data_IF_975467296761
#
_entry.id   IF_975467296761
#
_cell.length_a   1.000
_cell.length_b   1.000
_cell.length_c   1.000
_cell.angle_alpha   90.00
_cell.angle_beta   90.00
_cell.angle_gamma   90.00
#
_symmetry.space_group_name_H-M   'P 1'
#
loop_
_entity.id
_entity.type
_entity.pdbx_description
1 polymer ?
#
# COMPACT_ATOMS: atom_id res chain seq x y z
N UNK A 1 15.25 -20.11 14.01
CA UNK A 1 15.29 -20.34 12.19
C UNK A 1 14.38 -21.68 12.10
N UNK A 2 13.12 -21.12 11.29
CA UNK A 2 12.29 -22.56 10.95
C UNK A 2 13.18 -22.67 9.13
N UNK A 3 13.03 -24.20 9.26
CA UNK A 3 13.64 -24.59 7.81
C UNK A 3 12.18 -25.33 7.51
N UNK A 4 11.33 -24.91 6.22
CA UNK A 4 10.55 -25.83 5.44
C UNK A 4 11.17 -26.18 4.17
N UNK A 5 10.76 -26.71 3.65
CA UNK A 5 11.03 -27.68 2.35
C UNK A 5 9.78 -26.96 1.59
N UNK A 6 10.96 -26.49 0.33
CA UNK A 6 9.61 -26.07 -0.68
C UNK A 6 8.36 -27.02 -1.35
N UNK A 7 8.76 -27.73 -1.22
CA UNK A 7 7.37 -28.78 -1.71
C UNK A 7 6.20 -28.74 -0.56
N UNK A 8 6.85 -28.34 0.81
CA UNK A 8 5.54 -28.26 1.76
C UNK A 8 5.21 -26.89 2.09
N UNK A 9 5.44 -25.99 1.05
CA UNK A 9 5.88 -24.55 1.29
C UNK A 9 4.18 -24.70 0.51
N UNK A 10 2.58 -24.07 1.17
CA UNK A 10 1.56 -23.90 0.72
C UNK A 10 1.76 -21.78 0.24
N UNK A 11 1.20 -22.12 -0.83
CA UNK A 11 0.83 -20.48 -1.46
C UNK A 11 0.11 -20.04 -0.31
N UNK A 12 -0.19 -18.41 -0.17
CA UNK A 12 -0.58 -17.83 0.92
C UNK A 12 -2.03 -17.53 0.30
N UNK A 13 -3.08 -17.81 0.86
CA UNK A 13 -4.73 -17.64 1.07
C UNK A 13 -4.86 -15.89 0.71
N UNK A 14 -4.10 -15.64 1.71
CA UNK A 14 -3.54 -13.66 2.18
C UNK A 14 -2.94 -13.36 1.33
N UNK A 15 -3.65 -11.93 0.59
CA UNK A 15 -1.94 -11.05 0.03
C UNK A 15 -1.55 -9.86 0.55
N UNK A 16 -0.87 -9.11 0.04
CA UNK A 16 -0.12 -7.94 0.48
C UNK A 16 -0.29 -7.06 -0.67
N UNK A 17 -0.75 -6.04 -1.11
CA UNK A 17 -1.01 -5.42 -2.11
C UNK A 17 -1.01 -3.56 -1.94
N UNK A 18 -0.04 -2.98 -2.57
CA UNK A 18 -0.02 -1.51 -2.59
C UNK A 18 -0.89 -1.30 -3.80
N UNK A 19 -1.71 -0.21 -3.42
CA UNK A 19 -2.21 0.54 -4.80
C UNK A 19 -1.80 1.65 -4.68
N UNK A 20 -1.83 2.33 -6.16
CA UNK A 20 -1.27 4.02 -6.16
C UNK A 20 -2.05 4.48 -7.26
N UNK A 21 -2.40 5.93 -7.27
CA UNK A 21 -2.74 6.85 -7.79
C UNK A 21 -2.60 7.98 -7.38
N UNK A 22 -3.10 9.18 -8.89
CA UNK A 22 -3.48 10.22 -8.44
C UNK A 22 -4.46 10.80 -7.39
N UNK A 23 -4.72 11.52 -6.42
CA UNK A 23 -5.51 12.17 -5.36
C UNK A 23 -6.39 11.98 -6.28
N UNK A 24 -7.84 11.54 -5.69
CA UNK A 24 -8.80 11.62 -5.91
C UNK A 24 -9.57 10.54 -7.50
N UNK A 25 -8.45 9.47 -7.52
CA UNK A 25 -8.87 8.83 -8.74
C UNK A 25 -9.15 7.34 -8.48
N UNK A 26 -9.78 6.93 -7.03
CA UNK A 26 -10.40 6.13 -6.67
C UNK A 26 -9.82 5.21 -5.89
N UNK A 27 -8.69 5.28 -4.83
CA UNK A 27 -8.01 4.49 -4.35
C UNK A 27 -8.43 3.99 -3.01
N UNK A 28 -9.34 4.79 -2.57
CA UNK A 28 -10.11 4.81 -0.85
C UNK A 28 -11.36 3.68 -1.53
N UNK A 29 -11.45 4.27 -2.51
CA UNK A 29 -13.50 3.37 -3.32
C UNK A 29 -13.38 2.18 -3.62
N UNK A 30 -11.40 1.46 -3.70
CA UNK A 30 -11.42 0.41 -4.17
C UNK A 30 -11.53 -0.43 -3.42
N UNK A 31 -11.58 -0.17 -2.04
CA UNK A 31 -11.82 -1.00 -0.38
C UNK A 31 -13.42 -1.62 -0.30
N UNK A 32 -14.02 -0.93 -0.76
CA UNK A 32 -15.25 -1.38 -0.85
C UNK A 32 -15.49 -2.88 -1.68
N UNK A 33 -14.61 -3.21 -2.60
CA UNK A 33 -14.48 -4.47 -3.07
C UNK A 33 -13.88 -5.96 -2.32
N UNK A 34 -13.19 -4.87 -1.00
CA UNK A 34 -12.29 -6.06 -0.40
C UNK A 34 -13.64 -6.89 0.27
N UNK A 35 -13.50 -8.40 -0.02
CA UNK A 35 -14.24 -9.29 1.15
C UNK A 35 -13.98 -9.79 2.38
N UNK A 36 -14.79 -9.92 3.19
CA UNK A 36 -15.18 -10.04 4.47
C UNK A 36 -14.87 -8.62 5.27
N UNK A 37 -14.66 -8.80 6.34
CA UNK A 37 -14.35 -7.82 7.72
C UNK A 37 -13.07 -6.51 7.11
N UNK A 38 -13.61 -5.23 7.63
CA UNK A 38 -11.97 -4.74 6.73
C UNK A 38 -11.53 -3.70 8.38
N UNK A 39 -10.60 -3.69 8.60
CA UNK A 39 -9.82 -2.58 9.71
C UNK A 39 -9.18 -1.62 9.06
N UNK A 40 -9.32 -0.38 8.34
CA UNK A 40 -8.70 0.51 8.27
C UNK A 40 -8.38 1.45 8.87
N UNK A 41 -6.98 2.00 8.66
CA UNK A 41 -6.51 3.19 9.36
C UNK A 41 -6.21 4.49 8.08
N UNK A 42 -7.48 5.26 8.50
CA UNK A 42 -7.50 6.66 7.81
C UNK A 42 -6.66 7.83 8.23
N UNK A 43 -5.22 7.90 7.64
CA UNK A 43 -4.19 9.11 7.64
C UNK A 43 -4.36 10.12 7.52
N UNK A 44 -5.58 10.33 6.02
CA UNK A 44 -5.54 11.43 5.34
C UNK A 44 -7.42 12.07 5.03
N UNK A 45 -8.16 11.44 6.36
CA UNK A 45 -9.16 11.75 5.98
C UNK A 45 -10.18 11.91 4.64
N UNK A 46 -9.69 10.74 4.05
CA UNK A 46 -10.98 10.83 2.77
C UNK A 46 -12.10 9.63 3.28
N UNK A 47 -11.99 8.65 3.94
CA UNK A 47 -12.72 7.42 4.46
C UNK A 47 -14.11 7.95 4.27
N UNK A 48 -14.59 9.32 4.36
CA UNK A 48 -15.80 9.07 3.98
C UNK A 48 -16.68 8.57 2.55
N UNK A 49 -15.97 8.19 2.46
CA UNK A 49 -16.42 7.44 0.48
C UNK A 49 -17.04 5.86 0.65
N UNK A 50 -16.58 5.77 2.27
CA UNK A 50 -16.74 4.03 2.06
C UNK A 50 -18.45 4.28 2.82
N UNK A 51 -18.79 5.83 3.69
CA UNK A 51 -19.81 5.65 4.52
C UNK A 51 -21.15 4.54 4.29
N UNK A 52 -21.69 4.15 5.80
CA UNK A 52 -22.85 3.40 5.14
C UNK A 52 -22.05 1.96 4.41
N UNK A 53 -21.02 1.34 4.44
CA UNK A 53 -20.50 0.39 4.47
C UNK A 53 -20.60 -0.54 5.92
N UNK A 54 -21.37 -1.54 5.58
CA UNK A 54 -21.71 -2.61 7.27
C UNK A 54 -19.88 -2.87 7.78
N UNK A 55 -19.05 -3.95 6.87
CA UNK A 55 -18.32 -4.70 7.05
C UNK A 55 -17.28 -3.72 7.14
N UNK A 56 -16.80 -2.36 7.35
CA UNK A 56 -15.46 -1.69 7.49
C UNK A 56 -15.59 -1.05 8.68
N UNK A 57 -14.41 -0.82 9.31
CA UNK A 57 -13.95 -0.42 10.78
C UNK A 57 -12.93 0.29 10.48
N UNK A 58 -13.08 1.92 10.77
CA UNK A 58 -12.38 2.90 10.25
C UNK A 58 -11.57 3.49 11.89
N UNK A 59 -10.53 3.36 11.61
CA UNK A 59 -9.49 4.13 12.84
C UNK A 59 -8.79 5.57 12.11
N UNK A 60 -9.08 6.64 12.94
CA UNK A 60 -8.86 7.94 12.07
C UNK A 60 -7.61 8.57 12.52
N UNK A 61 -6.32 8.37 12.08
CA UNK A 61 -4.86 8.64 12.75
C UNK A 61 -5.16 10.38 13.08
N UNK A 62 -4.27 10.42 14.51
CA UNK A 62 -4.48 11.96 14.69
C UNK A 62 -3.06 12.58 14.24
N UNK A 63 -2.98 13.59 13.25
CA UNK A 63 -2.03 14.57 12.72
C UNK A 63 -0.74 14.90 13.99
N UNK A 64 -1.00 15.11 15.22
CA UNK A 64 -0.43 15.46 16.19
C UNK A 64 0.40 14.44 17.52
N UNK A 65 -0.24 12.76 16.63
CA UNK A 65 0.72 11.60 16.93
C UNK A 65 0.48 10.51 16.30
N UNK A 66 0.95 10.71 14.96
CA UNK A 66 0.72 9.71 14.16
C UNK A 66 1.95 8.41 14.15
N UNK A 67 3.09 9.18 15.09
CA UNK A 67 3.90 7.74 15.45
C UNK A 67 3.29 6.46 16.32
N UNK A 68 2.25 7.07 17.43
CA UNK A 68 1.88 6.24 18.39
C UNK A 68 0.51 5.39 17.87
N UNK A 69 -0.50 6.24 17.18
CA UNK A 69 -1.18 6.35 16.36
C UNK A 69 -1.34 4.78 15.81
N UNK A 70 -0.09 5.02 14.82
CA UNK A 70 0.29 3.86 13.97
C UNK A 70 0.28 2.56 15.05
N UNK A 71 0.92 2.82 15.71
CA UNK A 71 1.80 1.43 16.84
C UNK A 71 0.61 1.07 17.30
N UNK A 72 0.09 1.85 17.82
CA UNK A 72 -1.78 1.69 18.31
C UNK A 72 -2.42 0.77 17.84
N UNK A 73 -2.45 1.04 16.48
CA UNK A 73 -3.36 0.63 15.22
C UNK A 73 -2.84 -0.70 14.98
N UNK A 74 -1.71 -1.07 14.74
CA UNK A 74 -1.05 -2.56 14.61
C UNK A 74 -0.96 -2.88 15.78
N UNK A 75 -0.27 -3.04 17.39
CA UNK A 75 -1.22 -3.36 18.18
C UNK A 75 -3.02 -4.04 18.50
N UNK A 76 -3.31 -3.27 17.86
CA UNK A 76 -5.67 -3.40 17.71
C UNK A 76 -4.98 -4.72 16.32
N UNK A 77 -4.96 -4.40 15.54
CA UNK A 77 -4.73 -5.56 14.48
C UNK A 77 -4.70 -6.47 14.87
N UNK A 78 -3.00 -6.74 15.06
CA UNK A 78 -2.42 -8.29 15.47
C UNK A 78 -3.32 -8.48 16.92
N UNK A 79 -3.47 -8.39 18.00
CA UNK A 79 -4.69 -8.76 19.04
C UNK A 79 -6.07 -8.94 18.68
N UNK A 80 -6.45 -8.61 17.27
CA UNK A 80 -8.06 -9.05 16.88
C UNK A 80 -7.57 -9.56 15.26
N UNK A 81 -6.74 -10.21 15.44
CA UNK A 81 -6.50 -10.49 13.72
C UNK A 81 -7.94 -11.69 13.63
N UNK A 82 -8.34 -12.79 14.01
CA UNK A 82 -9.42 -13.38 14.24
C UNK A 82 -10.51 -13.00 14.18
N UNK A 83 -10.83 -10.84 14.02
CA UNK A 83 -11.94 -10.57 13.75
C UNK A 83 -12.19 -9.65 12.60
N UNK A 84 -10.96 -9.76 11.81
CA UNK A 84 -11.11 -8.87 10.60
C UNK A 84 -9.84 -9.42 9.29
N UNK A 85 -10.56 -9.85 8.35
CA UNK A 85 -9.86 -10.91 6.82
C UNK A 85 -9.04 -9.73 6.10
N UNK A 86 -9.33 -8.13 6.67
CA UNK A 86 -8.85 -7.00 5.95
C UNK A 86 -8.21 -6.07 6.85
N UNK A 87 -6.63 -5.85 6.41
CA UNK A 87 -6.06 -4.74 7.51
C UNK A 87 -5.95 -3.56 6.05
N UNK A 88 -6.00 -2.07 6.10
CA UNK A 88 -5.82 -1.14 5.13
C UNK A 88 -4.97 -0.26 5.89
N UNK A 89 -3.98 0.16 5.18
CA UNK A 89 -3.91 2.25 5.98
C UNK A 89 -3.94 3.09 4.32
N UNK A 90 -4.48 3.31 4.56
CA UNK A 90 -4.63 4.71 3.61
C UNK A 90 -4.27 5.99 4.06
N UNK A 91 -3.14 6.70 3.41
CA UNK A 91 -2.67 6.46 2.60
C UNK A 91 -1.17 6.49 3.36
N UNK A 92 0.24 5.54 2.88
CA UNK A 92 1.14 6.01 3.35
C UNK A 92 1.93 7.35 3.19
N UNK A 93 1.65 7.84 1.60
CA UNK A 93 2.24 9.42 1.50
C UNK A 93 1.92 10.34 2.33
N UNK A 94 0.41 10.09 2.75
CA UNK A 94 0.68 11.07 4.03
C UNK A 94 1.01 10.81 5.30
N UNK A 95 1.01 9.71 5.49
CA UNK A 95 1.73 9.11 6.89
C UNK A 95 2.94 9.80 6.93
N UNK A 96 4.31 9.28 5.43
CA UNK A 96 4.74 9.98 5.40
C UNK A 96 5.28 11.42 6.35
N UNK A 97 4.75 12.29 5.48
CA UNK A 97 4.70 13.91 5.66
C UNK A 97 3.99 14.06 7.25
N UNK A 98 3.08 13.39 7.95
CA UNK A 98 2.73 13.72 9.06
C UNK A 98 3.70 13.00 10.00
N UNK A 99 4.63 12.07 10.00
CA UNK A 99 5.56 11.74 10.60
C UNK A 99 7.13 12.30 10.57
N UNK A 100 7.27 12.86 9.41
CA UNK A 100 8.56 13.60 9.17
C UNK A 100 7.78 15.07 9.83
N UNK A 101 6.80 15.62 10.10
CA UNK A 101 6.10 16.88 10.68
C UNK A 101 6.48 17.03 12.03
N UNK A 102 5.76 15.62 12.51
CA UNK A 102 5.63 15.57 13.95
C UNK A 102 6.99 15.35 14.24
N UNK A 103 7.90 14.84 14.53
CA UNK A 103 9.46 14.48 14.43
C UNK A 103 10.74 15.65 14.57
N UNK A 104 9.88 16.72 13.27
CA UNK A 104 10.81 18.03 13.09
C UNK A 104 9.70 19.34 14.17
N UNK A 105 9.45 19.02 14.59
CA UNK A 105 8.55 20.40 15.48
C UNK A 105 9.42 20.85 16.59
N UNK A 106 10.51 19.62 17.05
CA UNK A 106 10.81 20.05 18.31
C UNK A 106 12.23 20.29 17.82
N UNK A 107 12.37 20.53 16.44
CA UNK A 107 14.03 20.92 16.05
C UNK A 107 14.27 22.88 16.31
N UNK A 108 15.09 23.13 16.39
CA UNK A 108 15.13 24.23 16.18
C UNK A 108 14.67 25.71 14.85
N UNK A 109 14.44 24.89 14.31
CA UNK A 109 13.79 25.47 12.63
C UNK A 109 12.43 25.02 12.81
N UNK A 110 11.69 24.22 13.57
CA UNK A 110 10.35 23.59 13.41
C UNK A 110 9.93 22.62 12.61
N UNK A 111 11.35 22.35 11.34
CA UNK A 111 11.21 21.77 10.69
C UNK A 111 12.16 20.27 10.69
N UNK A 112 11.84 18.50 9.94
CA UNK A 112 12.23 18.11 9.66
C UNK A 112 13.80 17.91 9.36
N UNK A 113 15.20 17.59 10.33
CA UNK A 113 16.50 17.61 9.96
C UNK A 113 16.70 16.50 9.20
N UNK A 114 17.59 16.33 8.41
CA UNK A 114 18.47 15.81 7.87
C UNK A 114 18.03 13.74 8.24
N UNK A 115 18.49 13.85 9.60
CA UNK A 115 18.60 12.16 10.29
C UNK A 115 17.38 11.72 10.50
N UNK A 116 15.71 13.00 10.62
CA UNK A 116 14.76 12.76 10.28
C UNK A 116 14.42 12.05 9.26
N UNK A 117 15.14 12.19 7.97
CA UNK A 117 14.45 11.59 6.82
C UNK A 117 15.07 9.73 7.12
N UNK A 118 16.57 9.49 7.91
CA UNK A 118 17.33 8.23 7.55
C UNK A 118 16.36 7.20 8.56
N UNK A 119 15.83 7.92 9.74
CA UNK A 119 14.86 7.54 10.91
C UNK A 119 13.55 6.82 10.09
N UNK A 120 12.99 7.68 9.36
CA UNK A 120 11.45 7.20 8.71
C UNK A 120 11.70 6.45 7.41
N UNK A 121 12.94 6.12 6.82
CA UNK A 121 13.64 5.08 6.02
C UNK A 121 13.66 4.07 6.34
N UNK A 122 14.13 3.80 7.54
CA UNK A 122 14.33 2.43 8.57
C UNK A 122 12.51 2.04 8.73
N UNK A 123 12.07 3.16 9.98
CA UNK A 123 10.63 3.20 10.30
C UNK A 123 9.84 2.39 9.21
N UNK A 124 9.78 3.05 8.01
CA UNK A 124 8.38 2.76 7.02
C UNK A 124 8.89 1.26 6.74
N UNK A 125 9.90 1.08 6.25
CA UNK A 125 10.61 -0.66 6.22
C UNK A 125 9.92 -1.78 6.84
N UNK A 126 10.64 -1.32 8.71
CA UNK A 126 10.07 -1.93 9.89
C UNK A 126 8.71 -2.45 9.69
N UNK A 127 7.78 -1.19 9.67
CA UNK A 127 6.54 -1.00 9.45
C UNK A 127 5.75 -1.87 8.44
N UNK A 128 6.27 -1.78 6.86
CA UNK A 128 5.17 -2.59 6.27
C UNK A 128 5.81 -4.05 6.64
N UNK A 129 7.18 -4.14 7.10
CA UNK A 129 7.82 -5.55 7.17
C UNK A 129 6.47 -6.00 8.18
N UNK A 130 6.30 -5.70 9.50
CA UNK A 130 5.59 -5.97 10.42
C UNK A 130 4.16 -6.44 10.09
N UNK A 131 3.60 -5.45 9.12
CA UNK A 131 2.08 -5.67 8.89
C UNK A 131 2.03 -6.64 7.91
N UNK A 132 2.75 -6.85 6.88
CA UNK A 132 2.92 -7.55 5.74
C UNK A 132 2.91 -9.72 6.61
N UNK A 133 3.60 -9.33 7.84
CA UNK A 133 3.33 -10.98 8.64
C UNK A 133 2.57 -10.92 9.47
N UNK A 134 1.30 -10.17 9.28
CA UNK A 134 0.01 -10.53 10.30
C UNK A 134 -0.68 -11.77 9.83
N UNK A 135 -1.06 -12.51 10.85
CA UNK A 135 -1.36 -13.74 10.45
C UNK A 135 -3.07 -13.69 9.55
N UNK A 136 -3.31 -14.68 8.88
CA UNK A 136 -4.77 -14.88 8.31
C UNK A 136 -5.32 -13.55 7.99
N UNK A 137 -4.34 -12.35 7.34
CA UNK A 137 -4.98 -11.23 7.17
C UNK A 137 -4.50 -10.51 5.58
N UNK A 138 -5.33 -10.04 4.95
CA UNK A 138 -4.92 -9.46 3.56
C UNK A 138 -4.70 -8.16 4.29
N UNK A 139 -3.44 -7.77 3.46
CA UNK A 139 -2.70 -6.08 3.82
C UNK A 139 -3.13 -5.12 2.59
N UNK A 140 -3.66 -4.22 2.83
CA UNK A 140 -3.99 -3.42 1.80
C UNK A 140 -3.07 -2.01 2.07
N UNK A 141 -2.43 -1.28 1.53
CA UNK A 141 -1.62 -0.17 1.48
C UNK A 141 -2.27 1.14 0.63
N UNK A 142 -2.12 2.41 0.60
CA UNK A 142 -2.32 3.27 -0.60
C UNK A 142 -1.08 3.82 -0.53
N UNK A 143 -0.92 4.94 -1.58
CA UNK A 143 -0.11 5.81 -1.66
C UNK A 143 -0.48 6.85 -3.18
N UNK A 144 -0.19 7.93 -2.86
CA UNK A 144 -0.27 9.18 -4.30
C UNK A 144 0.58 8.39 -5.02
N UNK A 145 0.35 9.13 -6.50
CA UNK A 145 1.36 9.05 -7.38
C UNK A 145 2.18 9.98 -7.41
N UNK A 146 3.58 9.18 -7.68
CA UNK A 146 4.48 10.49 -7.89
C UNK A 146 5.19 9.87 -9.54
N UNK A 147 6.17 10.79 -10.28
CA UNK A 147 6.89 10.54 -11.19
C UNK A 147 8.47 10.15 -11.24
N UNK A 148 9.31 9.82 -12.09
CA UNK A 148 10.87 9.58 -11.67
C UNK A 148 10.83 9.57 -13.29
N UNK A 149 12.36 10.06 -13.64
CA UNK A 149 12.73 10.56 -15.04
C UNK A 149 13.82 8.98 -14.63
N UNK A 150 13.56 8.34 -15.56
CA UNK A 150 14.20 6.98 -16.19
C UNK A 150 15.34 7.12 -17.46
N UNK A 151 16.38 6.76 -17.74
CA UNK A 151 17.02 6.73 -18.51
C UNK A 151 17.30 5.33 -19.13
N UNK A 152 16.88 5.07 -20.21
CA UNK A 152 17.25 3.64 -20.80
C UNK A 152 18.97 3.60 -21.31
N UNK A 153 19.49 2.55 -21.66
CA UNK A 153 20.58 2.32 -21.89
C UNK A 153 20.94 3.01 -23.11
N UNK A 154 19.87 3.38 -24.34
CA UNK A 154 19.67 3.89 -25.71
C UNK A 154 20.33 5.15 -25.34
N UNK A 155 19.86 5.75 -23.99
CA UNK A 155 20.13 7.21 -23.68
C UNK A 155 18.46 8.01 -23.36
N UNK A 156 17.61 7.20 -23.85
CA UNK A 156 16.07 7.66 -24.03
C UNK A 156 15.84 8.14 -22.75
N UNK A 157 15.08 9.15 -22.47
CA UNK A 157 14.58 9.69 -21.19
C UNK A 157 13.13 9.18 -21.06
N UNK A 158 12.59 8.64 -20.59
CA UNK A 158 10.75 8.49 -19.99
C UNK A 158 10.50 8.91 -18.69
N UNK A 159 9.59 9.39 -18.29
CA UNK A 159 8.85 9.38 -17.02
C UNK A 159 8.30 7.90 -16.27
N UNK A 160 8.34 7.80 -15.19
CA UNK A 160 7.70 6.38 -14.60
C UNK A 160 7.34 7.08 -13.55
N UNK A 161 5.85 6.53 -13.83
CA UNK A 161 4.82 6.64 -12.17
C UNK A 161 5.35 5.17 -11.37
N UNK A 162 4.91 5.89 -10.08
CA UNK A 162 5.95 4.86 -9.08
C UNK A 162 4.87 5.62 -7.70
N UNK A 163 4.55 4.71 -6.63
CA UNK A 163 4.10 5.43 -5.56
C UNK A 163 4.94 6.54 -4.56
N UNK A 164 4.54 7.63 -4.52
CA UNK A 164 4.97 8.59 -3.42
C UNK A 164 5.23 8.49 -2.82
N UNK A 165 6.56 7.28 -2.61
CA UNK A 165 7.25 7.01 -0.89
C UNK A 165 8.50 7.61 -1.43
N UNK A 166 9.30 8.29 -0.52
CA UNK A 166 10.52 8.73 -0.12
C UNK A 166 11.40 7.89 -1.41
N UNK A 167 12.50 8.30 -2.56
CA UNK A 167 13.09 7.48 -3.33
C UNK A 167 14.23 6.59 -2.66
N UNK A 168 14.98 7.05 -1.72
CA UNK A 168 16.01 5.84 -1.23
C UNK A 168 15.03 4.95 -0.98
N UNK A 169 13.98 4.80 -0.21
CA UNK A 169 13.00 3.61 0.40
C UNK A 169 12.08 2.86 -0.85
N UNK A 170 12.09 3.63 -1.98
CA UNK A 170 10.79 3.17 -2.44
C UNK A 170 10.50 1.83 -3.22
N UNK A 171 12.27 1.93 -4.08
CA UNK A 171 12.44 0.44 -4.55
C UNK A 171 11.80 -0.77 -3.54
N UNK A 172 12.83 -0.60 -2.32
CA UNK A 172 13.00 -1.36 -1.01
C UNK A 172 11.11 -1.86 -0.90
N UNK A 173 10.55 -0.70 -0.46
CA UNK A 173 9.24 -1.06 -0.37
C UNK A 173 8.25 -1.62 -1.36
N UNK A 174 8.65 -1.13 -2.37
CA UNK A 174 7.98 -2.08 -3.13
C UNK A 174 7.88 -3.82 -3.62
N UNK A 175 9.70 -3.76 -3.44
CA UNK A 175 10.41 -4.73 -3.70
C UNK A 175 9.55 -5.94 -2.68
N UNK A 176 9.56 -5.94 -0.79
CA UNK A 176 8.50 -6.51 -0.18
C UNK A 176 7.41 -6.64 0.18
N UNK A 177 6.70 -5.89 -0.86
CA UNK A 177 5.33 -5.77 -1.35
C UNK A 177 4.82 -6.95 -2.47
N UNK A 178 4.18 -8.39 -2.20
CA UNK A 178 3.90 -9.31 -3.31
C UNK A 178 3.34 -8.00 -4.50
N UNK A 179 2.26 -7.57 -4.49
CA UNK A 179 1.31 -7.06 -5.64
C UNK A 179 1.89 -5.01 -5.25
N UNK A 180 2.11 -3.97 -6.80
CA UNK A 180 2.20 -2.90 -6.43
C UNK A 180 1.11 -2.69 -7.70
N UNK A 181 -0.01 -2.03 -7.45
CA UNK A 181 -0.42 -1.99 -8.83
C UNK A 181 -0.96 -0.80 -9.01
N UNK A 182 -1.08 0.08 -10.18
CA UNK A 182 -1.39 1.63 -10.19
C UNK A 182 -3.38 1.76 -11.03
N UNK A 183 -3.52 2.68 -10.20
CA UNK A 183 -5.28 2.67 -10.61
C UNK A 183 -5.22 3.61 -11.72
N UNK A 184 -5.83 3.16 -13.07
CA UNK A 184 -6.12 3.60 -13.56
C UNK A 184 -7.44 4.15 -14.74
N UNK A 185 -7.59 5.13 -15.26
CA UNK A 185 -8.75 5.74 -15.32
C UNK A 185 -9.34 5.65 -16.99
N UNK A 186 -9.99 4.69 -18.00
CA UNK A 186 -9.68 4.65 -19.17
C UNK A 186 -10.38 6.15 -19.29
N UNK A 187 -10.26 7.18 -20.25
CA UNK A 187 -10.60 8.62 -20.47
C UNK A 187 -11.99 8.79 -21.17
N UNK A 188 -12.08 7.79 -22.31
CA UNK A 188 -13.21 7.18 -23.31
C UNK A 188 -14.14 6.47 -22.55
N UNK A 189 -14.31 5.72 -21.49
CA UNK A 189 -15.69 4.87 -20.82
C UNK A 189 -15.70 5.55 -19.80
N UNK A 190 -14.19 6.05 -18.77
CA UNK A 190 -14.88 6.45 -17.62
C UNK A 190 -13.94 5.11 -16.60
N UNK A 191 -14.34 3.82 -17.11
CA UNK A 191 -13.81 2.64 -16.27
C UNK A 191 -12.89 2.71 -15.76
N UNK A 192 -12.65 2.32 -14.56
CA UNK A 192 -11.52 2.71 -14.05
C UNK A 192 -10.96 0.92 -13.65
N UNK A 193 -9.44 0.90 -13.64
CA UNK A 193 -8.64 -0.49 -13.62
C UNK A 193 -6.96 -0.37 -13.01
N UNK A 194 -6.50 -1.46 -13.02
CA UNK A 194 -5.39 -1.90 -12.51
C UNK A 194 -4.18 -1.85 -13.25
N UNK A 195 -3.47 -1.67 -13.35
CA UNK A 195 -2.09 -2.07 -14.37
C UNK A 195 -1.23 -2.89 -13.23
N UNK A 196 -1.24 -4.16 -13.29
CA UNK A 196 -0.58 -5.32 -12.40
C UNK A 196 1.20 -5.60 -13.42
N UNK A 197 1.30 -4.89 -14.30
CA UNK A 197 2.80 -5.45 -14.92
C UNK A 197 3.39 -3.78 -15.49
N UNK A 198 4.82 -4.35 -14.98
CA UNK A 198 5.59 -2.98 -15.38
C UNK A 198 6.03 -3.00 -16.88
N UNK A 199 6.24 -1.70 -17.11
CA UNK A 199 6.35 -1.17 -18.04
C UNK A 199 7.27 -0.38 -18.20
N UNK A 200 7.44 0.22 -19.52
CA UNK A 200 8.74 1.71 -19.41
C UNK A 200 7.96 3.20 -18.31
N UNK A 201 6.30 3.24 -18.71
CA UNK A 201 6.07 4.17 -17.79
C UNK A 201 5.39 4.02 -16.39
N UNK A 202 4.89 2.69 -16.01
CA UNK A 202 4.99 2.47 -15.00
C UNK A 202 5.24 1.28 -13.68
N UNK A 203 5.63 1.68 -12.16
CA UNK A 203 5.99 0.39 -12.09
C UNK A 203 4.86 -0.01 -11.60
N UNK A 204 4.98 -1.25 -11.77
CA UNK A 204 3.45 -2.23 -11.42
C UNK A 204 4.76 -3.70 -10.86
N UNK A 205 4.10 -5.00 -10.18
CA UNK A 205 4.07 -6.01 -9.93
C UNK A 205 3.19 -7.15 -9.40
N UNK A 206 3.13 -7.73 -10.21
CA UNK A 206 2.47 -9.11 -9.46
C UNK A 206 2.80 -10.38 -8.91
N UNK A 207 2.96 -10.67 -7.87
CA UNK A 207 3.87 -11.87 -7.43
C UNK A 207 2.49 -13.14 -7.74
N UNK A 208 1.18 -12.61 -7.48
CA UNK A 208 -0.01 -13.04 -6.77
C UNK A 208 -0.19 -14.38 -7.71
N UNK A 209 -0.58 -14.11 -8.84
CA UNK A 209 -1.06 -14.86 -9.91
C UNK A 209 -0.64 -13.74 -11.41
N UNK A 210 -0.73 -14.24 -12.48
CA UNK A 210 -0.78 -14.19 -13.55
C UNK A 210 -0.73 -12.67 -14.61
N UNK A 211 -2.16 -11.86 -13.47
CA UNK A 211 -2.87 -10.96 -14.18
C UNK A 211 -1.99 -9.82 -14.75
N UNK A 212 -1.87 -8.96 -15.48
CA UNK A 212 -1.36 -7.91 -16.06
C UNK A 212 -2.54 -6.80 -15.94
N UNK A 213 -3.73 -6.68 -15.82
CA UNK A 213 -4.39 -5.58 -16.01
C UNK A 213 -5.45 -6.40 -15.01
N UNK A 214 -6.50 -5.86 -14.24
CA UNK A 214 -7.39 -5.79 -12.97
C UNK A 214 -8.67 -4.80 -13.42
N UNK A 215 -9.65 -5.17 -13.40
CA UNK A 215 -11.13 -4.39 -13.08
C UNK A 215 -11.17 -3.36 -11.84
N UNK A 216 -11.25 -2.38 -11.36
CA UNK A 216 -11.68 -1.87 -10.34
C UNK A 216 -12.30 -3.11 -9.25
N UNK A 217 -13.13 -3.45 -9.51
CA UNK A 217 -14.08 -4.30 -9.12
C UNK A 217 -13.38 -5.94 -8.78
N UNK A 218 -12.25 -6.36 -9.27
CA UNK A 218 -12.04 -7.62 -9.38
C UNK A 218 -10.45 -7.77 -8.93
N UNK A 219 -9.85 -6.78 -8.79
CA UNK A 219 -9.11 -6.54 -7.96
C UNK A 219 -7.78 -7.14 -7.02
N UNK A 220 -8.66 -7.52 -5.96
CA UNK A 220 -9.24 -8.45 -4.62
C UNK A 220 -9.66 -10.18 -5.31
N UNK A 221 -9.93 -10.36 -5.87
CA UNK A 221 -10.18 -11.68 -6.64
C UNK A 221 -9.16 -12.34 -6.98
N UNK A 222 -8.38 -12.33 -6.18
CA UNK A 222 -7.01 -13.44 -6.68
C UNK A 222 -7.22 -14.40 -7.18
N UNK A 223 -7.39 -14.89 -8.08
CA UNK A 223 -7.50 -15.87 -9.42
C UNK A 223 -6.91 -17.21 -8.98
N UNK A 224 -7.86 -18.74 -9.07
CA UNK A 224 -7.11 -19.64 -8.92
C UNK A 224 -6.19 -19.96 -9.55
N UNK A 225 -4.71 -20.14 -9.33
CA UNK A 225 -3.81 -20.18 -10.30
C UNK A 225 -3.73 -21.57 -10.91
N UNK A 226 -4.33 -22.48 -10.04
CA UNK A 226 -4.14 -23.85 -10.74
C UNK A 226 -4.94 -24.63 -11.76
N UNK A 227 -6.01 -23.15 -12.02
CA UNK A 227 -6.96 -23.61 -13.74
C UNK A 227 -6.50 -24.02 -14.99
N UNK A 228 -5.08 -23.49 -15.30
CA UNK A 228 -4.66 -23.55 -16.22
C UNK A 228 -3.39 -23.76 -16.04
N UNK A 229 -2.14 -24.78 -15.87
CA UNK A 229 -1.20 -25.12 -16.25
C UNK A 229 -1.60 -26.55 -17.53
#
# INVERSE_FOLDING_TARGET
MEFIQSEEMKRSEYFNIMIYAKPGAGKTTTIKYLEGKTLMLDCDGTSKVLSGLPDITIATLNPRNPVQDMADFYGYAKTHADEYDNVVIDNLSHYQKLWLMFNGRNTKSGQPELQHYGIFDTHLIDMISVFNNLANTNIVYTAWENTRQIQLESGQLYNQFLPDIREKVVNHVMGIVPVVARLIRNPETGQRGFLLTENNGNFAKNQLDNREFALQEDLFKIGDIDAKA
#
